data_IF_161371203655
#
_entry.id   IF_161371203655
#
_cell.length_a   1.000
_cell.length_b   1.000
_cell.length_c   1.000
_cell.angle_alpha   90.00
_cell.angle_beta   90.00
_cell.angle_gamma   90.00
#
_symmetry.space_group_name_H-M   'P 1'
#
loop_
_entity.id
_entity.type
_entity.pdbx_description
1 polymer ?
#
# COMPACT_ATOMS: atom_id res chain seq x y z
N UNK A 1 -24.58 1.29 13.55
CA UNK A 1 -25.54 0.97 12.21
C UNK A 1 -24.76 0.28 11.00
N UNK A 2 -23.15 0.41 11.18
CA UNK A 2 -22.83 -0.46 10.11
C UNK A 2 -22.38 -1.93 10.31
N UNK A 3 -22.61 -2.22 11.41
CA UNK A 3 -22.52 -3.35 11.98
C UNK A 3 -24.05 -4.48 11.12
N UNK A 4 -25.16 -3.76 11.20
CA UNK A 4 -26.02 -4.44 10.78
C UNK A 4 -26.12 -4.55 9.30
N UNK A 5 -25.62 -3.06 8.49
CA UNK A 5 -25.45 -3.22 7.15
C UNK A 5 -24.59 -4.55 6.68
N UNK A 6 -23.07 -4.62 7.58
CA UNK A 6 -22.29 -5.29 7.32
C UNK A 6 -23.19 -6.62 7.11
N UNK A 7 -23.66 -7.34 8.21
CA UNK A 7 -24.31 -8.52 8.85
C UNK A 7 -25.71 -8.50 7.51
N UNK A 8 -26.08 -7.89 7.27
CA UNK A 8 -27.17 -8.14 6.21
C UNK A 8 -26.93 -8.53 4.60
N UNK A 9 -25.29 -7.56 4.75
CA UNK A 9 -25.07 -7.97 3.39
C UNK A 9 -24.00 -9.41 3.03
N UNK A 10 -23.52 -9.70 4.01
CA UNK A 10 -22.84 -11.34 3.82
C UNK A 10 -24.77 -12.04 4.16
N UNK A 11 -25.22 -11.67 4.76
CA UNK A 11 -26.50 -12.69 5.02
C UNK A 11 -27.39 -12.81 3.17
N UNK A 12 -27.18 -11.71 2.47
CA UNK A 12 -27.77 -11.65 1.10
C UNK A 12 -26.93 -12.38 0.12
N UNK A 13 -25.57 -12.20 0.71
CA UNK A 13 -24.66 -13.47 -0.06
C UNK A 13 -24.97 -14.43 -0.04
N UNK A 14 -25.08 -14.95 1.28
CA UNK A 14 -25.07 -16.78 1.48
C UNK A 14 -26.31 -17.04 0.96
N UNK A 15 -27.43 -16.03 1.24
CA UNK A 15 -28.80 -16.28 0.22
C UNK A 15 -28.54 -16.21 -1.11
N UNK A 16 -27.98 -15.94 -1.44
CA UNK A 16 -27.62 -15.77 -2.94
C UNK A 16 -26.37 -17.45 -3.20
N UNK A 17 -25.55 -17.06 -2.35
CA UNK A 17 -24.72 -18.49 -2.64
C UNK A 17 -25.51 -19.87 -2.41
N UNK A 18 -26.35 -19.86 -1.79
CA UNK A 18 -27.60 -20.78 -1.22
C UNK A 18 -28.33 -21.48 -2.85
N UNK A 19 -28.53 -20.39 -3.31
CA UNK A 19 -30.00 -20.26 -4.87
C UNK A 19 -28.98 -20.97 -5.72
N UNK A 20 -27.67 -20.12 -5.85
CA UNK A 20 -26.98 -20.43 -7.33
C UNK A 20 -26.50 -21.77 -7.19
N UNK A 21 -26.02 -22.15 -6.01
CA UNK A 21 -25.30 -23.27 -5.65
C UNK A 21 -23.52 -23.42 -5.83
N UNK A 22 -22.79 -24.18 -5.08
CA UNK A 22 -21.17 -24.22 -5.40
C UNK A 22 -20.49 -23.80 -6.53
N UNK A 23 -21.23 -24.66 -7.49
CA UNK A 23 -20.34 -24.61 -8.55
C UNK A 23 -20.25 -23.36 -9.44
N UNK A 24 -21.34 -22.61 -9.53
CA UNK A 24 -22.10 -20.96 -10.39
C UNK A 24 -21.26 -20.32 -9.47
N UNK A 25 -21.00 -20.34 -7.90
CA UNK A 25 -20.39 -19.30 -7.26
C UNK A 25 -18.91 -19.45 -7.60
N UNK A 26 -17.98 -20.81 -7.54
CA UNK A 26 -16.54 -20.67 -8.75
C UNK A 26 -16.42 -21.03 -9.30
N UNK A 27 -17.02 -20.56 -10.43
CA UNK A 27 -16.88 -20.33 -11.67
C UNK A 27 -17.24 -18.78 -11.92
N UNK A 28 -17.67 -18.45 -11.39
CA UNK A 28 -18.03 -16.57 -11.03
C UNK A 28 -16.99 -16.28 -10.34
N UNK A 29 -16.42 -16.72 -9.21
CA UNK A 29 -15.53 -16.11 -8.77
C UNK A 29 -13.90 -15.91 -9.58
N UNK A 30 -14.33 -17.77 -10.07
CA UNK A 30 -12.84 -17.75 -11.26
C UNK A 30 -12.82 -16.78 -12.14
N UNK A 31 -13.72 -16.38 -13.00
CA UNK A 31 -14.13 -15.32 -13.67
C UNK A 31 -13.53 -14.04 -13.31
N UNK A 32 -14.08 -13.96 -12.04
CA UNK A 32 -13.79 -12.46 -11.70
C UNK A 32 -12.02 -12.47 -11.41
N UNK A 33 -11.47 -13.40 -10.90
CA UNK A 33 -9.82 -13.46 -10.05
C UNK A 33 -9.25 -13.42 -12.18
N UNK A 34 -10.01 -14.23 -12.97
CA UNK A 34 -9.35 -13.99 -14.17
C UNK A 34 -9.19 -12.92 -15.09
N UNK A 35 -10.60 -11.88 -14.72
CA UNK A 35 -10.72 -10.74 -14.93
C UNK A 35 -9.67 -9.74 -14.82
N UNK A 36 -9.61 -9.73 -13.05
CA UNK A 36 -8.44 -9.22 -12.43
C UNK A 36 -7.60 -9.33 -13.57
N UNK A 37 -6.90 -10.48 -13.09
CA UNK A 37 -5.39 -10.29 -13.44
C UNK A 37 -4.99 -9.82 -15.28
N UNK A 38 -6.33 -10.52 -15.80
CA UNK A 38 -5.97 -9.68 -17.31
C UNK A 38 -6.59 -8.77 -17.38
N UNK A 39 -6.89 -7.71 -16.67
CA UNK A 39 -7.05 -6.43 -16.71
C UNK A 39 -5.60 -5.91 -16.35
N UNK A 40 -4.94 -6.13 -15.46
CA UNK A 40 -3.86 -5.65 -15.29
C UNK A 40 -2.60 -6.37 -16.09
N UNK A 41 -2.84 -7.02 -16.62
CA UNK A 41 -1.77 -7.79 -17.68
C UNK A 41 -2.27 -7.06 -19.05
N UNK A 42 -3.23 -6.83 -19.29
CA UNK A 42 -3.75 -5.98 -20.82
C UNK A 42 -4.42 -4.76 -20.61
N UNK A 43 -4.68 -4.20 -19.60
CA UNK A 43 -5.68 -2.91 -19.43
C UNK A 43 -4.37 -1.83 -20.16
N UNK A 44 -2.98 -1.79 -20.20
CA UNK A 44 -2.60 -0.71 -20.49
C UNK A 44 -2.17 -0.79 -22.10
N UNK A 45 -2.40 -2.00 -22.89
CA UNK A 45 -2.22 -2.42 -24.27
C UNK A 45 -3.85 -1.73 -24.78
N UNK A 46 -4.96 -1.86 -23.83
CA UNK A 46 -6.25 -2.00 -24.62
C UNK A 46 -5.94 0.12 -24.26
N UNK A 47 -5.92 0.74 -22.75
CA UNK A 47 -5.84 1.89 -22.81
C UNK A 47 -4.61 2.62 -23.66
N UNK A 48 -4.03 1.79 -24.11
CA UNK A 48 -2.65 2.93 -25.33
C UNK A 48 -3.85 2.85 -26.41
N UNK A 49 -5.05 2.39 -26.73
CA UNK A 49 -5.71 2.17 -28.25
C UNK A 49 -6.78 3.31 -27.51
N UNK A 50 -7.32 3.31 -26.60
CA UNK A 50 -8.00 4.15 -25.79
C UNK A 50 -8.21 5.27 -26.14
N UNK A 51 -6.15 6.24 -25.67
CA UNK A 51 -5.79 7.28 -25.57
C UNK A 51 -5.55 7.86 -27.18
N UNK A 52 -5.14 6.70 -28.10
CA UNK A 52 -5.00 7.02 -29.50
C UNK A 52 -6.60 7.75 -30.18
N UNK A 53 -7.73 7.47 -29.69
CA UNK A 53 -8.91 7.62 -30.06
C UNK A 53 -9.90 8.58 -29.41
N UNK A 54 -9.03 8.91 -28.06
CA UNK A 54 -9.76 9.84 -27.09
C UNK A 54 -9.34 10.90 -26.63
N UNK A 55 -7.80 11.14 -26.70
CA UNK A 55 -7.27 12.18 -26.47
C UNK A 55 -6.91 12.21 -24.74
N UNK A 56 -7.80 11.27 -23.65
CA UNK A 56 -7.47 11.04 -22.54
C UNK A 56 -6.10 11.19 -22.16
N UNK A 57 -5.56 11.63 -21.00
CA UNK A 57 -4.27 10.83 -20.26
C UNK A 57 -4.32 9.76 -19.98
N UNK A 58 -3.08 9.83 -20.24
CA UNK A 58 -2.07 8.17 -20.29
C UNK A 58 -3.01 7.00 -19.07
N UNK A 59 -3.11 8.06 -17.80
CA UNK A 59 -3.89 7.00 -16.88
C UNK A 59 -4.64 6.75 -16.54
N UNK A 60 -6.03 7.72 -17.27
CA UNK A 60 -7.45 7.45 -17.19
C UNK A 60 -7.90 6.33 -18.39
N UNK A 61 -6.43 6.57 -19.59
CA UNK A 61 -6.72 5.35 -20.64
C UNK A 61 -6.45 4.39 -19.84
N UNK A 62 -5.16 4.19 -19.25
CA UNK A 62 -5.02 2.58 -18.73
C UNK A 62 -5.91 1.97 -17.40
N UNK A 63 -6.54 2.65 -17.07
CA UNK A 63 -7.78 2.70 -16.08
C UNK A 63 -8.70 1.84 -17.09
N UNK A 64 -9.64 2.85 -17.64
CA UNK A 64 -10.55 2.61 -18.70
C UNK A 64 -10.30 1.02 -19.33
N UNK A 65 -9.17 1.05 -20.10
CA UNK A 65 -8.84 -0.36 -20.75
C UNK A 65 -8.69 -1.43 -19.24
N UNK A 66 -8.35 -1.16 -18.19
CA UNK A 66 -7.93 -2.46 -17.58
C UNK A 66 -9.79 -2.73 -17.21
N UNK A 67 -10.52 -1.45 -16.75
CA UNK A 67 -12.40 -1.89 -16.52
C UNK A 67 -12.84 -2.36 -17.78
N UNK A 68 -12.26 -2.26 -19.12
CA UNK A 68 -12.84 -2.87 -20.53
C UNK A 68 -12.48 -4.47 -20.58
N UNK A 69 -11.38 -4.56 -20.15
CA UNK A 69 -10.64 -6.26 -20.01
C UNK A 69 -11.55 -6.73 -18.58
N UNK A 70 -11.82 -6.26 -17.34
CA UNK A 70 -12.10 -6.95 -16.87
C UNK A 70 -13.83 -7.09 -16.89
N UNK A 71 -14.09 -6.04 -17.03
CA UNK A 71 -15.87 -6.43 -17.65
C UNK A 71 -16.00 -7.35 -18.97
N UNK A 72 -15.62 -7.32 -19.98
CA UNK A 72 -15.56 -8.01 -20.68
C UNK A 72 -14.94 -9.78 -20.36
N UNK A 73 -13.98 -10.26 -19.55
CA UNK A 73 -13.93 -11.40 -19.04
C UNK A 73 -14.73 -11.75 -18.57
N UNK A 74 -15.34 -10.99 -17.81
CA UNK A 74 -16.86 -10.92 -16.49
C UNK A 74 -17.66 -11.70 -17.23
N UNK A 75 -18.20 -10.61 -18.63
CA UNK A 75 -19.50 -11.47 -19.39
C UNK A 75 -18.71 -12.47 -19.88
N UNK A 76 -17.70 -12.75 -20.32
CA UNK A 76 -17.34 -14.18 -21.58
C UNK A 76 -17.45 -15.02 -20.29
N UNK A 77 -17.04 -15.01 -19.04
CA UNK A 77 -17.13 -16.14 -18.03
C UNK A 77 -18.70 -16.54 -17.77
N UNK A 78 -19.20 -15.55 -17.44
CA UNK A 78 -20.73 -15.59 -17.37
C UNK A 78 -21.88 -16.27 -18.46
N UNK A 79 -21.06 -15.93 -19.61
CA UNK A 79 -21.65 -16.79 -21.03
C UNK A 79 -21.09 -17.65 -20.81
N UNK A 80 -19.64 -18.11 -20.66
CA UNK A 80 -19.26 -19.73 -20.81
C UNK A 80 -19.74 -20.53 -19.49
N UNK A 81 -20.36 -20.00 -18.18
CA UNK A 81 -21.24 -20.68 -17.07
C UNK A 81 -22.39 -21.44 -17.22
N UNK A 82 -22.54 -20.53 -18.46
CA UNK A 82 -23.95 -20.38 -18.96
C UNK A 82 -24.24 -21.84 -19.90
N UNK A 83 -22.97 -21.79 -20.63
CA UNK A 83 -23.17 -22.78 -21.79
C UNK A 83 -22.31 -24.43 -20.77
N UNK A 84 -21.45 -24.52 -20.04
CA UNK A 84 -21.16 -25.28 -19.39
C UNK A 84 -22.77 -26.11 -18.68
N UNK A 85 -23.22 -25.05 -17.88
CA UNK A 85 -24.62 -25.62 -17.55
C UNK A 85 -25.13 -26.10 -17.96
N UNK A 86 -25.70 -25.82 -19.59
CA UNK A 86 -25.91 -26.71 -20.44
C UNK A 86 -26.13 -27.68 -20.99
N UNK A 87 -24.52 -28.00 -21.01
CA UNK A 87 -23.62 -29.16 -22.23
C UNK A 87 -22.85 -30.41 -20.34
N UNK A 88 -22.75 -29.69 -19.60
CA UNK A 88 -22.07 -30.48 -18.45
C UNK A 88 -23.51 -31.53 -17.24
N UNK A 89 -24.52 -31.08 -17.64
CA UNK A 89 -25.62 -31.53 -16.90
C UNK A 89 -24.93 -31.68 -15.20
N UNK A 90 -24.97 -30.16 -14.58
CA UNK A 90 -24.09 -29.99 -13.70
C UNK A 90 -25.12 -30.43 -12.49
N UNK A 91 -24.93 -31.19 -11.34
CA UNK A 91 -25.34 -31.73 -10.38
C UNK A 91 -25.87 -30.87 -9.81
N UNK A 92 -27.34 -31.33 -9.87
CA UNK A 92 -28.54 -30.21 -9.15
C UNK A 92 -28.07 -29.88 -7.71
N UNK A 93 -29.22 -28.90 -7.35
CA UNK A 93 -29.41 -28.09 -5.77
C UNK A 93 -29.22 -29.04 -5.39
N UNK A 94 -28.31 -29.77 -4.54
CA UNK A 94 -28.64 -30.90 -3.69
C UNK A 94 -27.90 -29.91 -2.17
N UNK A 95 -27.86 -30.69 -1.11
CA UNK A 95 -27.95 -29.78 -0.06
C UNK A 95 -26.54 -29.68 -0.01
N UNK A 96 -25.38 -30.07 -0.35
CA UNK A 96 -24.04 -30.09 -0.23
C UNK A 96 -23.74 -28.74 -1.30
N UNK A 97 -24.39 -28.88 -2.29
CA UNK A 97 -24.04 -27.56 -3.52
C UNK A 97 -24.46 -26.41 -3.31
N UNK A 98 -25.96 -26.97 -2.38
CA UNK A 98 -26.31 -24.95 -1.82
C UNK A 98 -25.41 -24.75 -0.41
N UNK A 99 -25.30 -26.02 0.38
CA UNK A 99 -24.39 -25.45 1.89
C UNK A 99 -22.79 -24.43 1.04
N UNK A 100 -22.32 -25.34 0.05
CA UNK A 100 -21.19 -24.85 -0.32
C UNK A 100 -20.91 -23.76 -0.93
N UNK A 101 -22.30 -23.73 -1.89
CA UNK A 101 -22.75 -22.14 -2.66
C UNK A 101 -22.84 -21.13 -1.34
N UNK A 102 -23.30 -20.89 -0.12
CA UNK A 102 -23.52 -20.25 0.46
C UNK A 102 -22.79 -19.93 1.13
N UNK A 103 -21.55 -20.91 1.77
CA UNK A 103 -20.44 -20.87 2.53
C UNK A 103 -18.99 -20.28 1.65
N UNK A 104 -19.42 -20.59 0.14
CA UNK A 104 -18.27 -20.13 -0.59
C UNK A 104 -18.41 -18.19 -1.30
N UNK A 105 -19.67 -17.88 -1.10
CA UNK A 105 -20.19 -16.75 -0.94
C UNK A 105 -19.69 -15.60 0.36
N UNK A 106 -20.37 -16.22 1.43
CA UNK A 106 -19.96 -15.83 2.31
C UNK A 106 -18.41 -15.52 2.74
N UNK A 107 -17.61 -16.38 2.86
CA UNK A 107 -15.90 -16.56 2.47
C UNK A 107 -15.22 -15.37 1.74
N UNK A 108 -15.68 -15.25 0.28
CA UNK A 108 -15.44 -14.65 -0.40
C UNK A 108 -16.22 -12.50 0.00
N UNK A 109 -17.34 -12.86 0.52
CA UNK A 109 -17.81 -11.76 1.29
C UNK A 109 -17.12 -10.80 2.17
N UNK A 110 -16.82 -12.06 2.92
CA UNK A 110 -15.71 -11.23 4.09
C UNK A 110 -14.43 -11.08 3.40
N UNK A 111 -13.45 -12.10 2.79
CA UNK A 111 -12.45 -11.22 1.75
C UNK A 111 -12.38 -10.36 1.38
N UNK A 112 -13.62 -9.99 0.71
CA UNK A 112 -13.21 -8.42 -0.29
C UNK A 112 -14.40 -7.57 0.51
N UNK A 113 -14.71 -7.54 1.66
CA UNK A 113 -15.11 -6.58 2.96
C UNK A 113 -13.64 -5.89 3.62
N UNK A 114 -13.03 -7.63 3.85
CA UNK A 114 -11.57 -6.86 4.73
C UNK A 114 -10.56 -6.21 4.28
N UNK A 115 -10.83 -6.55 2.45
CA UNK A 115 -9.82 -5.43 1.37
C UNK A 115 -10.68 -4.41 1.67
N UNK A 116 -11.81 -3.69 1.80
CA UNK A 116 -12.34 -2.33 1.07
C UNK A 116 -11.98 -1.95 2.29
N UNK A 117 -12.18 -2.23 3.64
CA UNK A 117 -12.59 -1.84 4.85
C UNK A 117 -10.91 -1.16 5.12
N UNK A 118 -9.76 -2.18 4.97
CA UNK A 118 -8.22 -2.42 5.17
C UNK A 118 -7.97 -0.84 4.13
N UNK A 119 -8.40 -1.12 2.99
CA UNK A 119 -7.72 0.22 1.73
C UNK A 119 -8.90 1.44 2.38
N UNK A 120 -9.83 1.68 2.96
CA UNK A 120 -10.94 2.86 3.45
C UNK A 120 -9.80 3.08 5.23
N UNK A 121 -9.15 2.54 5.33
CA UNK A 121 -8.21 3.19 6.91
C UNK A 121 -6.84 3.90 5.84
N UNK A 122 -6.57 3.31 4.89
CA UNK A 122 -5.31 4.18 3.98
C UNK A 122 -5.56 5.82 2.93
N UNK A 123 -7.17 5.59 2.73
CA UNK A 123 -7.44 6.36 2.10
C UNK A 123 -8.07 7.52 3.20
N UNK A 124 -7.81 9.07 3.03
CA UNK A 124 -8.59 10.22 3.78
C UNK A 124 -10.40 10.13 3.37
N UNK A 125 -10.52 9.79 4.43
CA UNK A 125 -12.21 9.53 4.79
C UNK A 125 -12.68 10.64 5.04
N UNK A 126 -13.64 10.92 5.37
CA UNK A 126 -15.02 12.36 6.12
C UNK A 126 -14.52 11.26 7.42
N UNK A 127 -14.81 12.22 8.49
CA UNK A 127 -14.93 11.55 10.15
C UNK A 127 -16.35 11.33 10.42
N UNK A 128 -17.52 10.98 9.90
CA UNK A 128 -18.50 10.69 9.93
C UNK A 128 -18.35 8.81 9.32
N UNK A 129 -17.48 9.14 8.33
CA UNK A 129 -17.25 7.42 7.63
C UNK A 129 -15.82 6.82 9.04
N UNK A 130 -15.18 7.16 9.40
CA UNK A 130 -13.99 7.23 9.99
C UNK A 130 -14.85 6.57 11.59
N UNK A 131 -15.69 7.64 12.22
CA UNK A 131 -16.51 7.66 13.68
C UNK A 131 -17.17 5.92 13.53
N UNK A 132 -17.79 5.57 12.15
CA UNK A 132 -18.86 4.49 11.98
C UNK A 132 -17.81 3.26 12.21
N UNK A 133 -16.83 3.28 11.69
CA UNK A 133 -15.76 2.73 11.09
C UNK A 133 -15.40 1.69 12.84
N UNK A 134 -15.04 2.97 13.39
CA UNK A 134 -14.41 2.99 14.69
C UNK A 134 -15.29 2.53 16.17
N UNK A 135 -16.50 2.41 15.79
CA UNK A 135 -17.59 2.04 16.22
C UNK A 135 -18.06 0.59 16.00
N UNK A 136 -17.54 -0.13 14.87
CA UNK A 136 -18.12 -1.37 14.60
C UNK A 136 -17.60 -2.23 14.76
N UNK A 137 -18.40 -3.51 15.45
CA UNK A 137 -17.65 -4.59 15.84
C UNK A 137 -17.58 -5.54 14.93
N UNK A 138 -17.78 -5.75 13.73
CA UNK A 138 -17.62 -6.59 12.50
C UNK A 138 -16.69 -5.90 12.30
N UNK A 139 -16.98 -4.84 11.53
CA UNK A 139 -15.36 -3.48 10.78
C UNK A 139 -13.83 -4.21 11.92
N UNK A 140 -14.25 -3.96 13.00
CA UNK A 140 -12.76 -3.84 14.06
C UNK A 140 -12.27 -5.43 13.91
N UNK A 141 -13.74 -6.31 13.81
CA UNK A 141 -12.62 -7.89 13.54
C UNK A 141 -12.31 -8.08 12.33
N UNK A 142 -13.08 -7.81 11.02
CA UNK A 142 -12.30 -7.71 9.90
C UNK A 142 -11.05 -7.02 9.61
N UNK A 143 -10.63 -6.20 10.01
CA UNK A 143 -9.62 -5.35 10.52
C UNK A 143 -8.38 -5.33 11.80
N UNK A 144 -8.96 -6.38 12.56
CA UNK A 144 -7.92 -6.47 13.06
C UNK A 144 -6.77 -7.09 12.68
N UNK A 145 -5.45 -6.65 12.93
CA UNK A 145 -4.53 -7.15 12.51
C UNK A 145 -4.20 -8.78 12.94
N UNK A 146 -4.76 -8.92 14.43
CA UNK A 146 -4.19 -10.51 14.65
C UNK A 146 -5.60 -11.20 13.95
N UNK A 147 -6.35 -10.64 13.39
CA UNK A 147 -8.07 -11.60 13.16
C UNK A 147 -7.55 -12.07 11.71
N UNK A 148 -8.39 -13.65 11.98
CA UNK A 148 -8.02 -14.71 11.46
C UNK A 148 -8.06 -13.94 9.46
N UNK A 149 -9.40 -13.01 9.37
CA UNK A 149 -9.63 -12.39 8.10
C UNK A 149 -8.19 -11.66 7.61
N UNK A 150 -7.87 -10.89 8.36
CA UNK A 150 -6.77 -10.16 8.40
C UNK A 150 -5.31 -11.19 7.91
N UNK A 151 -5.07 -12.36 8.54
CA UNK A 151 -4.26 -13.09 8.09
C UNK A 151 -4.22 -13.94 6.79
N UNK A 152 -5.87 -14.14 6.64
CA UNK A 152 -5.80 -14.83 5.26
C UNK A 152 -5.29 -13.43 4.35
N UNK A 153 -6.07 -12.63 4.46
CA UNK A 153 -6.11 -11.53 3.53
C UNK A 153 -3.88 -11.27 3.54
N UNK A 154 -3.47 -11.39 4.47
CA UNK A 154 -2.29 -10.95 4.27
C UNK A 154 -1.49 -12.42 3.47
N UNK A 155 -1.49 -13.69 3.82
CA UNK A 155 -1.24 -14.62 2.98
C UNK A 155 -1.34 -14.49 1.31
N UNK A 156 -2.56 -14.28 1.22
CA UNK A 156 -3.31 -14.45 0.14
C UNK A 156 -2.40 -12.94 -0.80
N UNK A 157 -2.72 -11.98 -0.05
CA UNK A 157 -2.12 -10.45 -0.55
C UNK A 157 -0.42 -10.34 -0.76
N UNK A 158 0.00 -10.92 0.17
CA UNK A 158 1.54 -10.83 0.10
C UNK A 158 2.55 -9.63 -0.51
N UNK A 159 3.09 -9.59 -1.44
CA UNK A 159 4.10 -8.81 -1.99
C UNK A 159 3.08 -8.00 -3.02
N UNK A 160 2.24 -8.94 -3.19
CA UNK A 160 1.48 -8.13 -4.55
C UNK A 160 0.53 -7.77 -4.61
N UNK A 161 -0.20 -7.13 -3.24
CA UNK A 161 -0.83 -6.38 -2.51
C UNK A 161 -0.22 -5.11 -2.38
N UNK A 162 0.99 -5.32 -2.34
CA UNK A 162 1.82 -4.10 -1.90
C UNK A 162 2.20 -3.39 -3.64
N UNK A 163 2.90 -4.55 -4.71
CA UNK A 163 2.81 -4.26 -5.88
C UNK A 163 2.16 -3.97 -6.34
N UNK A 164 0.50 -4.05 -6.17
CA UNK A 164 -0.86 -3.53 -6.54
C UNK A 164 -1.15 -1.92 -6.17
N UNK A 165 -0.56 -1.84 -5.00
CA UNK A 165 -0.89 -0.50 -4.19
C UNK A 165 0.25 0.39 -4.77
N UNK A 166 1.39 0.10 -4.87
CA UNK A 166 2.04 0.97 -5.93
C UNK A 166 1.73 0.78 -7.20
N UNK A 167 1.25 -0.50 -7.91
CA UNK A 167 0.53 -0.02 -9.36
C UNK A 167 -0.71 0.82 -8.85
N UNK A 168 -0.91 0.95 -8.40
CA UNK A 168 -2.72 1.62 -8.12
C UNK A 168 -1.66 3.28 -7.55
N UNK A 169 -0.94 3.37 -6.82
CA UNK A 169 -0.20 4.53 -6.73
C UNK A 169 0.24 5.27 -7.82
N UNK A 170 0.85 4.30 -9.32
CA UNK A 170 1.36 4.54 -10.35
C UNK A 170 -0.35 5.50 -11.28
N UNK A 171 -1.13 5.06 -10.64
CA UNK A 171 -2.62 5.34 -10.95
C UNK A 171 -2.84 6.53 -10.63
N UNK A 172 -3.21 6.88 -9.29
CA UNK A 172 -3.49 8.17 -8.56
C UNK A 172 -2.50 9.00 -8.61
N UNK A 173 -1.78 8.43 -8.82
CA UNK A 173 -0.38 9.77 -9.29
C UNK A 173 0.40 10.05 -7.80
N UNK A 174 0.67 8.83 -6.97
CA UNK A 174 1.23 9.58 -5.25
C UNK A 174 2.16 8.36 -5.27
N UNK A 175 3.37 7.96 -5.52
CA UNK A 175 4.40 7.39 -5.32
C UNK A 175 4.99 7.81 -4.29
N UNK A 176 4.55 7.70 -2.60
CA UNK A 176 4.61 8.06 -1.95
C UNK A 176 4.78 6.90 -0.76
N UNK A 177 6.06 6.14 0.01
CA UNK A 177 5.52 5.33 1.15
C UNK A 177 6.44 5.90 2.38
N UNK A 178 5.53 5.57 3.35
CA UNK A 178 6.24 6.70 4.39
C UNK A 178 5.83 5.42 5.79
N UNK A 179 6.85 4.91 6.59
CA UNK A 179 6.62 4.23 7.81
C UNK A 179 6.65 4.91 8.75
N UNK A 180 5.59 4.08 9.72
CA UNK A 180 5.88 4.96 10.96
C UNK A 180 6.01 3.71 11.99
N UNK A 181 6.81 3.59 12.79
CA UNK A 181 6.85 2.45 13.89
C UNK A 181 7.88 1.71 13.35
N UNK A 182 7.61 0.51 14.09
CA UNK A 182 8.59 -0.68 14.23
C UNK A 182 8.41 -1.74 12.64
N UNK A 183 7.23 -1.07 12.05
CA UNK A 183 6.78 -2.04 10.48
C UNK A 183 7.69 -2.39 9.76
N UNK A 184 8.09 -3.19 9.14
CA UNK A 184 9.37 -3.92 8.13
C UNK A 184 8.16 -4.21 6.46
N UNK A 185 8.81 -3.80 5.69
CA UNK A 185 8.15 -3.49 4.56
C UNK A 185 9.22 -4.77 3.57
N UNK A 186 9.16 -5.19 3.18
CA UNK A 186 10.17 -6.17 2.40
C UNK A 186 9.86 -5.87 0.60
N UNK A 187 11.12 -5.56 0.30
CA UNK A 187 11.30 -5.00 -1.13
C UNK A 187 12.09 -5.77 -1.48
N UNK A 188 11.59 -5.73 -3.24
CA UNK A 188 13.22 -6.32 -4.28
C UNK A 188 14.36 -5.63 -3.44
N UNK A 189 15.24 -6.73 -3.50
CA UNK A 189 16.72 -5.98 -3.28
C UNK A 189 17.53 -5.62 -4.68
N UNK A 190 18.12 -4.61 -4.65
CA UNK A 190 18.85 -4.14 -5.58
C UNK A 190 20.23 -4.09 -6.08
N UNK A 191 20.86 -4.53 -6.79
CA UNK A 191 22.44 -4.22 -6.89
C UNK A 191 22.82 -3.33 -6.61
N UNK A 192 24.34 -3.55 -6.69
CA UNK A 192 24.81 -1.97 -6.44
C UNK A 192 25.23 -0.79 -7.00
N UNK A 193 25.52 -1.65 -8.69
CA UNK A 193 25.40 -0.76 -9.57
C UNK A 193 24.02 0.10 -10.34
N UNK A 194 23.49 -0.45 -9.55
CA UNK A 194 21.50 0.28 -9.78
C UNK A 194 21.48 1.44 -8.66
N UNK A 195 22.52 1.54 -7.83
CA UNK A 195 22.25 2.20 -6.95
C UNK A 195 23.19 3.90 -6.74
N UNK A 196 22.38 5.04 -6.66
CA UNK A 196 23.54 6.18 -6.67
C UNK A 196 23.24 7.15 -5.52
N UNK A 197 23.79 7.57 -4.71
CA UNK A 197 24.01 8.97 -3.69
C UNK A 197 23.32 9.63 -4.75
N UNK A 198 22.13 10.55 -3.73
CA UNK A 198 21.44 11.62 -4.59
C UNK A 198 21.52 12.69 -3.50
N UNK A 199 22.86 13.12 -3.61
CA UNK A 199 23.21 14.74 -3.02
C UNK A 199 22.24 15.64 -2.97
N UNK A 200 21.93 15.60 -4.56
CA UNK A 200 21.40 17.09 -5.01
C UNK A 200 19.70 16.79 -4.49
N UNK A 201 19.26 15.72 -4.12
CA UNK A 201 17.59 15.18 -3.63
C UNK A 201 17.67 15.58 -2.26
N UNK A 202 19.10 15.18 -1.52
CA UNK A 202 19.22 15.28 -0.25
C UNK A 202 19.87 17.00 0.11
N UNK A 203 19.76 17.84 -0.48
CA UNK A 203 19.55 19.74 -0.26
C UNK A 203 18.97 19.85 -0.64
N UNK A 204 17.91 19.45 -1.60
CA UNK A 204 16.33 19.70 -1.22
C UNK A 204 15.05 19.42 -0.82
N UNK A 205 15.22 18.32 0.05
CA UNK A 205 14.66 17.67 1.07
C UNK A 205 15.30 18.51 2.46
N UNK A 206 16.37 19.03 2.41
CA UNK A 206 16.68 19.54 3.60
C UNK A 206 16.56 21.10 3.53
N UNK A 207 15.92 22.11 1.91
CA UNK A 207 15.47 23.16 1.95
C UNK A 207 14.06 23.14 2.50
N UNK A 208 13.22 22.08 1.99
CA UNK A 208 12.09 21.96 2.06
C UNK A 208 11.87 22.07 3.52
N UNK A 209 12.75 20.87 4.22
CA UNK A 209 12.40 20.85 5.91
C UNK A 209 12.83 21.95 6.43
N UNK A 210 13.50 22.76 6.25
CA UNK A 210 14.53 24.14 6.93
C UNK A 210 12.85 25.16 6.73
N UNK A 211 12.60 25.18 5.56
CA UNK A 211 11.32 26.31 5.37
C UNK A 211 10.12 25.73 5.68
N UNK A 212 9.68 24.32 6.16
CA UNK A 212 8.49 23.95 6.84
C UNK A 212 8.70 24.61 8.52
N UNK A 213 9.84 24.16 9.15
CA UNK A 213 10.54 24.76 10.02
C UNK A 213 10.28 26.49 10.63
N UNK A 214 10.41 27.31 9.71
CA UNK A 214 10.45 28.73 9.48
C UNK A 214 9.15 29.10 9.37
N UNK A 215 8.71 28.37 8.49
CA UNK A 215 7.04 28.64 8.39
C UNK A 215 5.92 28.34 9.77
N UNK A 216 6.32 27.29 10.45
CA UNK A 216 6.04 27.11 12.18
C UNK A 216 6.52 27.85 12.76
N UNK A 217 7.55 28.68 12.57
CA UNK A 217 8.08 30.07 13.48
C UNK A 217 9.35 29.17 14.79
N UNK A 218 10.08 28.15 14.26
CA UNK A 218 11.10 27.34 14.52
C UNK A 218 12.17 27.59 13.92
N UNK A 219 13.10 26.89 14.65
CA UNK A 219 14.91 27.28 14.09
C UNK A 219 15.35 26.70 12.78
N UNK A 220 15.74 26.80 12.14
CA UNK A 220 16.21 25.87 11.00
C UNK A 220 17.58 24.82 12.09
N UNK A 221 17.62 23.61 11.15
CA UNK A 221 18.29 22.57 12.11
C UNK A 221 19.47 22.98 10.70
N UNK A 222 20.74 22.79 11.27
CA UNK A 222 21.98 22.33 10.72
C UNK A 222 22.33 21.59 10.29
N UNK A 223 22.81 21.45 9.03
CA UNK A 223 22.62 20.63 8.52
C UNK A 223 24.22 19.40 8.94
N UNK A 224 24.50 18.72 9.24
CA UNK A 224 25.65 17.04 9.74
C UNK A 224 25.94 16.79 8.87
N UNK A 225 27.14 16.73 7.83
CA UNK A 225 27.64 15.60 6.79
C UNK A 225 27.50 14.23 7.17
N UNK A 226 28.02 14.11 8.81
CA UNK A 226 28.11 12.77 9.48
C UNK A 226 27.09 12.29 9.95
N UNK A 227 26.00 12.97 9.76
CA UNK A 227 24.27 12.24 10.12
C UNK A 227 23.79 11.93 8.67
N UNK A 228 24.19 12.71 7.56
CA UNK A 228 23.88 12.14 6.52
C UNK A 228 24.67 11.12 6.04
N UNK A 229 25.52 10.96 6.22
CA UNK A 229 26.51 9.40 5.91
C UNK A 229 25.70 8.01 6.48
N UNK A 230 25.37 8.39 7.67
CA UNK A 230 24.56 7.35 8.70
C UNK A 230 23.11 6.78 7.72
N UNK A 231 22.71 8.02 7.19
CA UNK A 231 21.57 8.20 6.94
C UNK A 231 21.83 7.10 5.08
N UNK A 232 22.72 7.57 4.65
CA UNK A 232 23.32 7.02 3.46
C UNK A 232 23.35 5.51 3.90
N UNK A 233 24.24 4.97 4.44
CA UNK A 233 24.19 3.76 4.88
C UNK A 233 23.04 2.77 4.94
N UNK A 234 22.25 3.68 5.76
CA UNK A 234 20.77 3.08 5.89
C UNK A 234 20.34 2.82 4.72
N UNK A 235 19.91 3.91 4.02
CA UNK A 235 19.23 3.59 3.03
C UNK A 235 19.82 3.07 2.20
N UNK A 236 21.42 2.62 1.46
CA UNK A 236 21.82 1.68 0.77
C UNK A 236 21.88 0.36 1.35
N UNK A 237 22.02 0.08 2.27
CA UNK A 237 21.73 -0.96 3.22
C UNK A 237 19.87 -1.84 2.81
N UNK A 238 19.23 -0.93 3.06
CA UNK A 238 17.76 -1.28 2.76
C UNK A 238 17.33 -1.65 1.62
N UNK A 239 18.13 -0.92 0.46
CA UNK A 239 18.07 -1.17 -0.80
C UNK A 239 18.49 -2.76 -1.28
N UNK A 240 19.87 -2.83 -0.75
CA UNK A 240 20.72 -4.14 -0.91
C UNK A 240 19.99 -5.13 -0.21
N UNK A 241 19.43 -4.98 0.88
CA UNK A 241 18.94 -6.25 1.78
C UNK A 241 17.23 -6.19 1.10
N UNK A 242 16.62 -5.61 0.49
CA UNK A 242 15.23 -5.47 0.02
C UNK A 242 14.66 -5.70 1.52
N UNK A 243 14.30 -4.68 1.82
CA UNK A 243 13.41 -3.93 3.51
C UNK A 243 13.42 -2.35 3.63
N UNK A 244 12.29 -2.43 4.27
CA UNK A 244 12.24 -0.78 4.67
C UNK A 244 11.63 -0.59 5.83
N UNK A 245 12.83 -0.20 6.63
CA UNK A 245 12.36 -0.09 8.52
C UNK A 245 13.27 0.67 8.81
N UNK A 246 12.94 1.29 10.24
CA UNK A 246 13.58 2.39 11.16
C UNK A 246 14.15 1.04 11.66
N UNK A 247 14.46 -0.31 11.86
CA UNK A 247 15.21 -1.58 12.27
C UNK A 247 15.87 -1.84 11.34
N UNK A 248 17.01 -1.77 11.53
CA UNK A 248 17.64 -2.67 10.59
C UNK A 248 18.35 -4.02 11.41
N UNK A 249 18.05 -5.20 10.51
CA UNK A 249 18.83 -6.27 11.42
C UNK A 249 20.23 -6.86 11.53
N UNK A 250 21.13 -5.65 10.77
CA UNK A 250 22.35 -5.88 10.90
C UNK A 250 22.16 -4.65 11.69
N UNK A 251 21.81 -3.55 11.45
CA UNK A 251 23.26 -2.32 12.22
C UNK A 251 21.89 -1.73 13.52
N UNK A 252 20.67 -2.38 13.89
CA UNK A 252 20.14 -1.81 14.62
C UNK A 252 19.46 -0.87 14.33
N UNK A 253 19.31 -0.14 15.41
CA UNK A 253 18.46 1.42 15.61
C UNK A 253 19.05 2.34 15.54
N UNK A 254 18.28 3.39 14.78
CA UNK A 254 19.30 4.45 14.52
C UNK A 254 20.27 5.44 15.41
N UNK A 255 19.68 4.85 17.16
CA UNK A 255 21.44 4.84 17.99
C UNK A 255 22.20 4.35 17.92
N UNK A 256 21.94 2.85 17.39
CA UNK A 256 23.09 1.65 17.56
C UNK A 256 23.82 2.52 16.26
N UNK A 257 23.07 2.80 15.13
CA UNK A 257 23.95 3.82 13.77
C UNK A 257 24.88 4.88 14.43
N UNK A 258 24.05 5.91 15.45
CA UNK A 258 24.94 7.02 15.23
C UNK A 258 26.28 6.60 16.93
N UNK A 259 25.42 5.59 17.64
CA UNK A 259 26.58 5.00 18.47
C UNK A 259 28.31 4.44 17.78
N UNK A 260 27.91 3.61 16.82
CA UNK A 260 29.09 2.72 16.27
C UNK A 260 29.55 4.06 14.83
N UNK A 261 28.69 5.19 14.56
CA UNK A 261 29.82 6.41 13.94
C UNK A 261 30.32 7.22 14.70
N UNK A 262 30.63 6.98 16.18
CA UNK A 262 31.02 7.42 17.52
C UNK A 262 30.17 9.01 17.36
N UNK A 263 29.05 9.32 16.97
CA UNK A 263 28.06 10.77 16.95
C UNK A 263 27.74 10.85 18.53
N UNK A 264 28.31 11.83 19.22
CA UNK A 264 27.11 11.74 19.98
C UNK A 264 26.30 12.81 20.63
N UNK A 265 24.96 12.62 20.78
CA UNK A 265 23.92 12.58 20.60
C UNK A 265 22.55 12.58 22.46
N UNK A 266 21.97 13.30 22.51
CA UNK A 266 21.44 13.39 23.77
C UNK A 266 20.16 12.88 23.34
N UNK A 267 19.10 13.38 22.21
CA UNK A 267 18.40 13.03 21.65
C UNK A 267 18.67 12.93 19.95
N UNK A 268 17.93 11.38 19.96
CA UNK A 268 17.59 11.02 18.19
C UNK A 268 16.57 10.84 17.58
N UNK A 269 16.48 10.60 16.09
CA UNK A 269 15.59 10.43 15.33
C UNK A 269 15.56 10.58 14.07
N UNK A 270 14.54 9.76 13.67
CA UNK A 270 14.85 9.04 12.03
C UNK A 270 13.48 9.43 11.74
N UNK A 271 13.60 9.83 10.14
CA UNK A 271 12.25 9.64 9.54
C UNK A 271 12.82 9.19 8.29
N UNK A 272 11.62 8.13 7.64
CA UNK A 272 12.04 7.24 6.57
C UNK A 272 11.05 7.54 5.38
N UNK A 273 11.13 7.90 3.59
CA UNK A 273 10.45 8.18 2.79
C UNK A 273 11.05 7.13 1.88
N UNK A 274 10.12 6.57 1.00
CA UNK A 274 10.33 6.28 -0.48
C UNK A 274 9.57 6.74 -1.17
N UNK A 275 10.50 7.72 -2.10
CA UNK A 275 9.32 8.32 -3.38
C UNK A 275 10.52 9.08 -4.38
N UNK A 276 8.96 9.25 -5.71
CA UNK A 276 9.56 9.66 -6.59
C UNK A 276 10.20 10.85 -6.55
N UNK A 277 10.40 11.74 -6.09
CA UNK A 277 11.62 13.18 -5.88
C UNK A 277 11.51 13.63 -4.50
N UNK A 278 11.92 15.18 -4.27
CA UNK A 278 12.74 15.14 -3.26
C UNK A 278 11.20 16.00 -2.80
N UNK A 279 10.40 16.68 -3.44
CA UNK A 279 9.17 17.29 -3.08
C UNK A 279 7.87 15.99 -2.70
N UNK A 280 8.15 15.21 -3.25
CA UNK A 280 7.06 13.90 -2.39
C UNK A 280 7.86 13.53 -1.85
N UNK A 281 8.55 13.56 -1.05
CA UNK A 281 9.59 12.61 0.10
C UNK A 281 9.30 14.13 1.26
N UNK A 282 9.47 15.13 0.97
CA UNK A 282 8.94 16.33 2.11
C UNK A 282 7.49 15.87 2.60
N UNK A 283 6.80 16.34 1.67
CA UNK A 283 5.16 16.00 1.51
C UNK A 283 4.41 15.07 2.22
N UNK A 284 5.06 13.74 1.81
CA UNK A 284 5.02 12.19 2.75
C UNK A 284 5.18 13.14 4.01
N UNK A 285 6.23 12.68 4.23
CA UNK A 285 6.95 13.01 5.72
C UNK A 285 6.11 14.26 6.67
N UNK A 286 5.85 15.05 6.18
CA UNK A 286 4.60 16.45 6.74
C UNK A 286 3.56 15.94 6.71
N UNK A 287 2.91 14.93 5.86
CA UNK A 287 1.66 14.32 6.04
C UNK A 287 1.28 13.40 6.99
N UNK A 288 2.40 12.77 7.67
CA UNK A 288 2.15 12.07 8.86
C UNK A 288 2.67 12.78 10.04
N UNK A 289 1.77 12.79 11.22
CA UNK A 289 1.83 13.00 12.81
C UNK A 289 3.06 12.47 12.81
N UNK A 290 3.52 11.60 12.88
CA UNK A 290 4.86 11.26 13.65
C UNK A 290 6.07 11.47 12.94
N UNK A 291 6.35 11.74 11.91
CA UNK A 291 7.30 12.76 10.91
C UNK A 291 7.40 14.01 11.51
N UNK A 292 6.27 14.16 11.04
CA UNK A 292 6.09 16.30 11.36
C UNK A 292 6.72 16.40 12.74
N UNK A 293 6.19 15.73 14.03
CA UNK A 293 6.67 15.68 14.99
C UNK A 293 8.02 15.47 15.16
N UNK A 294 8.43 15.49 14.50
CA UNK A 294 10.39 14.68 14.30
C UNK A 294 11.14 15.85 13.77
N UNK A 295 10.38 16.71 12.76
CA UNK A 295 10.70 17.88 11.77
C UNK A 295 9.99 18.59 12.97
N UNK A 296 9.38 19.01 13.76
CA UNK A 296 8.90 20.30 13.84
C UNK A 296 9.19 20.26 15.56
N UNK A 297 10.13 19.16 16.03
CA UNK A 297 10.64 19.01 17.32
C UNK A 297 11.43 19.89 17.68
N UNK A 298 11.31 20.61 18.89
CA UNK A 298 12.25 21.28 19.39
C UNK A 298 13.78 21.11 20.00
N UNK A 299 13.93 19.62 20.12
CA UNK A 299 14.53 18.73 21.17
C UNK A 299 16.08 18.35 19.98
N UNK A 300 15.73 18.81 19.06
CA UNK A 300 16.90 18.60 17.86
C UNK A 300 17.52 19.74 17.22
N UNK A 301 18.85 19.85 16.78
CA UNK A 301 19.67 21.23 16.49
C UNK A 301 19.94 20.69 14.95
N UNK A 302 20.81 19.62 14.83
CA UNK A 302 21.03 19.00 13.63
C UNK A 302 19.97 18.58 12.79
N UNK A 303 20.85 18.06 11.44
CA UNK A 303 19.89 16.90 11.04
C UNK A 303 21.07 16.48 9.79
N UNK A 304 20.83 14.98 9.54
CA UNK A 304 21.44 14.60 8.45
C UNK A 304 20.78 14.00 7.37
N UNK A 305 20.36 14.35 6.18
CA UNK A 305 19.48 13.79 4.99
C UNK A 305 20.34 12.51 4.04
N UNK A 306 20.12 10.87 3.95
CA UNK A 306 20.85 10.31 3.41
C UNK A 306 19.59 10.08 2.31
N UNK A 307 20.42 9.76 0.33
CA UNK A 307 19.06 10.14 -0.21
C UNK A 307 20.18 9.29 -1.13
N UNK A 308 19.41 7.70 -1.10
CA UNK A 308 20.57 6.38 -2.19
C UNK A 308 18.96 6.69 -3.35
N UNK A 309 19.00 6.72 -4.63
CA UNK A 309 18.28 6.81 -5.67
C UNK A 309 18.53 5.38 -6.64
N UNK A 310 17.62 4.12 -5.98
CA UNK A 310 17.67 2.64 -6.72
C UNK A 310 16.44 2.87 -7.53
N UNK A 311 16.13 1.66 -7.76
CA UNK A 311 14.83 1.25 -8.90
C UNK A 311 13.07 1.38 -8.37
N UNK A 312 13.64 1.39 -6.96
CA UNK A 312 12.01 1.84 -6.51
C UNK A 312 11.85 3.32 -6.43
N UNK A 313 12.64 4.46 -6.61
CA UNK A 313 13.00 5.94 -6.68
C UNK A 313 13.66 6.04 -5.90
N UNK A 314 13.45 7.07 -4.90
CA UNK A 314 14.77 7.95 -4.08
C UNK A 314 14.29 7.45 -2.68
N UNK A 315 15.04 6.69 -2.06
CA UNK A 315 15.19 5.63 -0.42
C UNK A 315 15.73 7.16 0.49
N UNK A 316 15.10 7.60 1.79
CA UNK A 316 15.17 9.14 2.18
C UNK A 316 15.11 8.53 3.42
N UNK A 317 16.07 8.76 4.62
CA UNK A 317 16.59 8.88 5.41
C UNK A 317 17.32 9.92 6.49
N UNK A 318 15.89 10.72 7.04
CA UNK A 318 16.64 11.95 7.97
C UNK A 318 16.82 11.34 9.32
N UNK A 319 18.17 11.91 10.01
CA UNK A 319 18.87 11.73 10.90
C UNK A 319 18.78 12.40 11.89
N UNK A 320 17.89 12.97 12.94
CA UNK A 320 18.10 14.13 13.46
C UNK A 320 18.59 13.85 14.93
N UNK A 321 19.56 14.90 15.35
CA UNK A 321 19.83 14.97 16.94
C UNK A 321 19.94 16.45 17.27
N UNK A 322 19.85 15.98 18.58
CA UNK A 322 19.99 17.61 19.86
C UNK A 322 20.99 16.92 20.70
#
# INVERSE_FOLDING_TARGET
MLDVVLIGAFVLLMLRGWYRGFVREAMDLTGLLLGTVLAFRFGPAVGAVIKAMSGISSDTARLVGGLIVFFGVGIGAAIATRVIERKAQLPGLNLVNRAGGAGLAFAWGVFLATVVLTLGVVLPMPALVVDALEGSAVAGTLTDPGGAPQRVFNRLAGDRIVAALMNLQDVVGERRVVLEGAEVIELPPASADELTVGAPEAAAVFELLNRARIDAGLEPLAWSPALADVGIEHAGEMYREGYFSHLSPYTGTVGNRLEAAGIPYRFAGENLALAASAEEVHDGLMGSPGHRANIESTDFNRVGIGVVRGPLGLMTVQVFTG
#
